data_IF_122737775708
#
_entry.id   IF_122737775708
#
_cell.length_a   1.000
_cell.length_b   1.000
_cell.length_c   1.000
_cell.angle_alpha   90.00
_cell.angle_beta   90.00
_cell.angle_gamma   90.00
#
_symmetry.space_group_name_H-M   'P 1'
#
loop_
_entity.id
_entity.type
_entity.pdbx_description
1 polymer ?
#
# COMPACT_ATOMS: atom_id res chain seq x y z
N UNK A 1 -3.11 20.38 6.93
CA UNK A 1 -3.84 19.25 5.89
C UNK A 1 -2.62 19.57 4.76
N UNK A 2 -1.50 18.86 4.47
CA UNK A 2 -0.78 19.67 3.49
C UNK A 2 -1.19 18.30 1.93
N UNK A 3 -2.22 18.71 1.03
CA UNK A 3 -2.68 18.12 0.25
C UNK A 3 -2.01 17.99 -1.13
N UNK A 4 -1.34 16.81 -1.20
CA UNK A 4 -0.53 16.76 -2.59
C UNK A 4 -1.48 16.45 -3.72
N UNK A 5 -1.35 17.89 -4.47
CA UNK A 5 -2.38 17.88 -5.60
C UNK A 5 -1.56 17.48 -6.46
N UNK A 6 -1.72 16.71 -7.91
CA UNK A 6 -0.54 16.63 -8.86
C UNK A 6 -1.59 16.35 -10.34
N UNK A 7 -0.98 17.03 -11.32
CA UNK A 7 -2.12 17.63 -12.06
C UNK A 7 -1.07 16.88 -13.63
N UNK A 8 -1.14 15.86 -14.09
CA UNK A 8 -0.45 15.88 -15.68
C UNK A 8 -1.17 15.18 -16.60
N UNK A 9 -1.29 16.01 -17.72
CA UNK A 9 -1.93 16.22 -18.86
C UNK A 9 -1.27 15.42 -20.15
N UNK A 10 -1.54 14.22 -20.19
CA UNK A 10 -1.43 13.42 -21.07
C UNK A 10 -2.33 12.43 -21.68
N UNK A 11 -2.88 12.35 -23.14
CA UNK A 11 -3.59 11.42 -23.78
C UNK A 11 -3.80 10.09 -23.81
N UNK A 12 -5.15 9.76 -22.94
CA UNK A 12 -5.22 8.27 -22.06
C UNK A 12 -4.86 8.22 -20.60
N UNK A 13 -4.36 9.00 -19.78
CA UNK A 13 -3.97 8.49 -18.44
C UNK A 13 -4.91 9.35 -17.83
N UNK A 14 -6.25 8.37 -17.06
CA UNK A 14 -7.13 8.71 -16.34
C UNK A 14 -6.28 9.42 -15.39
N UNK A 15 -6.59 11.22 -15.01
CA UNK A 15 -6.36 11.66 -13.80
C UNK A 15 -6.74 10.79 -12.33
N UNK A 16 -5.88 9.93 -11.44
CA UNK A 16 -5.86 9.31 -11.00
C UNK A 16 -5.02 10.37 -9.78
N UNK A 17 -6.00 10.46 -8.72
CA UNK A 17 -5.47 11.55 -7.48
C UNK A 17 -5.02 9.91 -6.24
N UNK A 18 -4.48 10.19 -5.34
CA UNK A 18 -3.60 9.60 -4.30
C UNK A 18 -3.98 10.71 -3.47
N UNK A 19 -4.88 10.32 -2.21
CA UNK A 19 -5.12 10.71 -1.20
C UNK A 19 -4.87 9.91 -0.06
N UNK A 20 -4.09 10.74 1.35
CA UNK A 20 -3.55 10.07 1.90
C UNK A 20 -3.83 10.64 3.58
N UNK A 21 -4.58 9.96 4.02
CA UNK A 21 -5.27 10.37 5.38
C UNK A 21 -4.48 9.77 6.49
N UNK A 22 -4.88 10.07 7.57
CA UNK A 22 -3.47 9.83 8.83
C UNK A 22 -4.20 8.04 9.44
N UNK A 23 -4.88 7.63 8.54
CA UNK A 23 -5.33 6.34 8.35
C UNK A 23 -5.35 5.11 7.41
N UNK A 24 -5.90 5.80 6.74
CA UNK A 24 -6.43 5.27 5.12
C UNK A 24 -5.73 6.28 4.06
N UNK A 25 -5.48 5.16 2.75
CA UNK A 25 -5.09 6.04 1.47
C UNK A 25 -5.81 5.53 0.79
N UNK A 26 -6.38 6.37 -0.39
CA UNK A 26 -7.36 6.38 -1.15
C UNK A 26 -7.28 6.87 -2.43
N UNK A 27 -7.69 5.83 -3.45
CA UNK A 27 -7.22 6.73 -4.97
C UNK A 27 -8.46 6.79 -4.98
N UNK A 28 -8.65 8.32 -5.96
CA UNK A 28 -9.96 8.83 -6.12
C UNK A 28 -9.65 8.86 -8.55
N UNK A 29 -10.59 8.68 -9.06
CA UNK A 29 -10.33 8.79 -10.38
C UNK A 29 -11.39 9.85 -10.79
N UNK A 30 -10.45 11.08 -11.15
CA UNK A 30 -11.83 12.15 -11.98
C UNK A 30 -12.43 12.33 -12.54
N UNK A 31 -13.72 12.57 -12.84
CA UNK A 31 -14.78 12.34 -13.39
C UNK A 31 -14.40 13.41 -14.96
N UNK A 32 -14.25 12.77 -15.86
CA UNK A 32 -13.73 13.83 -17.81
C UNK A 32 -15.13 14.68 -17.47
N UNK A 33 -16.37 14.69 -17.10
CA UNK A 33 -17.73 15.03 -17.56
C UNK A 33 -17.60 15.88 -16.08
N UNK A 34 -17.30 16.33 -15.22
CA UNK A 34 -17.30 17.13 -14.18
C UNK A 34 -16.32 16.92 -12.88
N UNK A 35 -15.22 18.65 -13.87
CA UNK A 35 -14.55 18.45 -12.97
C UNK A 35 -14.07 19.08 -11.34
N UNK A 36 -15.37 18.94 -10.63
CA UNK A 36 -15.00 18.61 -9.31
C UNK A 36 -15.52 17.72 -8.54
N UNK A 37 -15.58 16.68 -9.52
CA UNK A 37 -16.25 15.17 -8.84
C UNK A 37 -15.23 14.17 -9.05
N UNK A 38 -15.05 12.67 -8.57
CA UNK A 38 -14.20 12.00 -8.66
C UNK A 38 -14.63 10.35 -8.28
N UNK A 39 -14.50 9.76 -8.68
CA UNK A 39 -15.09 8.36 -8.39
C UNK A 39 -14.12 7.40 -7.41
N UNK A 40 -14.36 6.68 -6.38
CA UNK A 40 -13.27 6.24 -5.19
C UNK A 40 -13.05 4.92 -6.30
N UNK A 41 -11.78 4.87 -6.46
CA UNK A 41 -11.55 3.82 -6.91
C UNK A 41 -11.22 2.33 -5.83
N UNK A 42 -10.15 2.87 -4.93
CA UNK A 42 -9.77 2.29 -4.05
C UNK A 42 -9.29 1.97 -2.72
N UNK A 43 -9.68 2.14 -1.64
CA UNK A 43 -9.55 2.18 -0.75
C UNK A 43 -8.54 1.50 0.31
N UNK A 44 -7.39 1.50 1.16
CA UNK A 44 -6.53 0.76 2.18
C UNK A 44 -6.12 1.23 2.97
N UNK A 45 -6.28 0.46 4.17
CA UNK A 45 -6.03 0.95 5.61
C UNK A 45 -4.20 1.35 5.56
N UNK A 46 -3.75 2.29 5.74
CA UNK A 46 -2.21 2.33 5.81
C UNK A 46 -1.17 1.33 7.00
N UNK A 47 -2.10 0.45 7.56
CA UNK A 47 -1.55 -0.67 8.32
C UNK A 47 -1.24 -1.42 7.79
N UNK A 48 -1.80 -1.93 6.51
CA UNK A 48 -2.47 -3.27 5.67
C UNK A 48 -1.02 -2.92 4.38
N UNK A 49 -0.73 -1.78 4.46
CA UNK A 49 0.75 -1.80 3.52
C UNK A 49 2.13 -2.38 3.98
N UNK A 50 2.16 -3.46 3.40
CA UNK A 50 3.58 -4.28 3.88
C UNK A 50 4.98 -3.79 2.97
N UNK A 51 4.68 -3.33 1.68
CA UNK A 51 5.80 -3.09 0.73
C UNK A 51 5.21 -1.99 -0.41
N UNK A 52 6.45 -1.16 -0.60
CA UNK A 52 5.87 0.01 -1.62
C UNK A 52 7.42 0.29 -2.06
N UNK A 53 6.85 -0.16 -3.46
CA UNK A 53 8.22 -0.53 -4.28
C UNK A 53 8.11 0.39 -5.53
N UNK A 54 9.39 0.48 -6.28
CA UNK A 54 9.55 1.66 -7.67
C UNK A 54 10.07 0.84 -8.24
N UNK A 55 9.34 1.06 -9.73
CA UNK A 55 10.69 0.32 -10.91
C UNK A 55 12.00 1.24 -10.83
N UNK A 56 13.26 1.02 -10.95
CA UNK A 56 14.32 1.25 -11.20
C UNK A 56 14.07 2.56 -12.69
N UNK A 57 13.54 1.62 -13.31
CA UNK A 57 13.66 2.15 -15.10
C UNK A 57 12.56 3.16 -14.52
N UNK A 58 11.69 3.57 -14.09
CA UNK A 58 10.50 4.47 -13.62
C UNK A 58 10.37 4.90 -12.18
N UNK A 59 10.68 5.78 -11.79
CA UNK A 59 10.93 5.59 -10.41
C UNK A 59 9.50 6.43 -9.83
N UNK A 60 8.58 6.94 -10.32
CA UNK A 60 7.23 8.08 -10.65
C UNK A 60 6.11 6.41 -10.59
N UNK A 61 6.71 5.35 -11.11
CA UNK A 61 5.68 4.01 -10.70
C UNK A 61 5.89 3.58 -9.36
N UNK A 62 4.92 3.61 -8.35
CA UNK A 62 4.93 3.13 -6.98
C UNK A 62 4.01 2.24 -7.13
N UNK A 63 4.27 0.89 -6.67
CA UNK A 63 2.92 0.03 -6.34
C UNK A 63 2.94 -0.20 -4.77
N UNK A 64 2.22 -0.22 -4.39
CA UNK A 64 1.71 -1.07 -3.10
C UNK A 64 0.65 -2.29 -2.96
N UNK A 65 1.62 -2.86 -1.73
CA UNK A 65 1.06 -4.23 -1.78
C UNK A 65 0.60 -3.88 -0.32
N UNK A 66 -0.79 -4.53 -0.26
CA UNK A 66 -1.47 -4.61 0.82
C UNK A 66 -1.47 -6.33 1.25
N UNK A 67 -1.35 -6.34 2.71
CA UNK A 67 -1.54 -7.59 3.63
C UNK A 67 -3.10 -7.87 3.20
N UNK A 68 -3.32 -9.24 2.82
CA UNK A 68 -4.62 -10.20 2.90
C UNK A 68 -4.28 -11.14 3.89
N UNK A 69 -5.54 -11.47 5.01
CA UNK A 69 -5.86 -12.87 5.84
C UNK A 69 -5.01 -13.93 5.21
N UNK A 70 -4.79 -14.22 3.86
CA UNK A 70 -4.19 -15.72 3.23
C UNK A 70 -2.27 -15.13 3.61
N UNK A 71 -2.44 -14.17 3.22
CA UNK A 71 -0.89 -13.73 3.63
C UNK A 71 -0.02 -13.72 4.87
N UNK A 72 -1.01 -13.26 5.79
CA UNK A 72 -0.77 -13.72 7.03
C UNK A 72 -0.55 -15.47 7.37
N UNK A 73 -1.62 -16.06 6.92
CA UNK A 73 -1.49 -17.85 7.27
C UNK A 73 -0.09 -18.04 6.44
N UNK A 74 -0.01 -17.77 5.11
CA UNK A 74 1.22 -18.10 4.24
C UNK A 74 2.63 -17.47 5.03
N UNK A 75 2.72 -16.59 6.04
CA UNK A 75 4.02 -16.02 6.71
C UNK A 75 4.22 -16.79 7.64
N UNK A 76 2.98 -17.75 8.64
CA UNK A 76 2.75 -17.97 9.54
C UNK A 76 3.46 -19.86 9.64
N UNK A 77 2.81 -20.15 8.82
CA UNK A 77 3.47 -21.34 7.81
C UNK A 77 4.22 -21.35 7.74
N UNK A 78 5.32 -20.89 6.44
CA UNK A 78 6.80 -20.33 6.11
C UNK A 78 7.75 -19.92 7.65
N UNK A 79 7.50 -19.57 8.81
CA UNK A 79 7.92 -19.64 9.97
C UNK A 79 8.35 -20.52 10.61
N UNK A 80 7.33 -21.61 10.68
CA UNK A 80 6.80 -22.92 11.44
C UNK A 80 7.81 -24.24 10.45
N UNK A 81 8.15 -23.92 9.34
CA UNK A 81 8.69 -25.02 8.53
C UNK A 81 10.06 -24.87 8.40
N UNK A 82 10.61 -23.55 8.69
CA UNK A 82 11.95 -23.26 8.75
C UNK A 82 12.71 -23.67 10.00
N UNK A 83 11.45 -23.83 11.07
CA UNK A 83 12.36 -25.22 11.93
C UNK A 83 12.74 -26.09 12.27
N UNK A 84 11.86 -26.76 11.31
CA UNK A 84 11.74 -28.06 11.04
C UNK A 84 12.97 -28.73 9.68
N UNK A 85 14.27 -29.37 9.85
CA UNK A 85 15.12 -29.79 9.15
C UNK A 85 14.72 -30.48 7.91
N UNK A 86 14.60 -30.13 6.71
CA UNK A 86 14.76 -30.64 5.64
C UNK A 86 14.20 -31.61 5.55
N UNK A 87 12.60 -31.63 4.99
CA UNK A 87 12.18 -32.72 3.88
C UNK A 87 11.79 -32.18 2.75
N UNK A 88 12.53 -32.50 1.45
CA UNK A 88 11.62 -32.15 0.32
C UNK A 88 10.57 -32.37 -0.22
N UNK A 89 9.64 -31.73 0.14
CA UNK A 89 8.56 -32.15 -0.42
C UNK A 89 7.47 -31.48 -1.80
N UNK A 90 8.11 -31.62 -2.61
CA UNK A 90 7.57 -30.44 -3.81
C UNK A 90 6.47 -30.00 -4.00
N UNK A 91 6.02 -28.98 -3.07
CA UNK A 91 4.60 -28.51 -3.20
C UNK A 91 4.50 -27.50 -4.64
N UNK A 92 3.38 -28.14 -5.18
CA UNK A 92 2.93 -27.36 -6.69
C UNK A 92 2.91 -26.09 -6.06
N UNK A 93 3.52 -25.26 -6.81
CA UNK A 93 3.00 -23.51 -6.86
C UNK A 93 1.77 -23.41 -7.64
N UNK A 94 0.73 -23.26 -5.99
CA UNK A 94 -0.85 -22.99 -6.08
C UNK A 94 -0.50 -21.44 -6.88
N UNK A 95 -1.12 -21.13 -8.23
CA UNK A 95 -1.36 -20.25 -9.11
C UNK A 95 -1.67 -18.78 -8.13
N UNK A 96 -0.99 -18.17 -7.34
CA UNK A 96 -0.94 -17.14 -6.79
C UNK A 96 -2.07 -15.78 -7.38
N UNK A 97 -3.41 -16.13 -7.24
CA UNK A 97 -4.33 -15.54 -7.27
C UNK A 97 -4.56 -14.10 -6.75
N UNK A 98 -4.31 -13.18 -7.80
CA UNK A 98 -4.02 -11.73 -7.42
C UNK A 98 -3.93 -10.99 -5.80
N UNK A 99 -2.70 -10.76 -5.68
CA UNK A 99 -1.62 -9.74 -4.79
C UNK A 99 -2.76 -8.20 -4.72
N UNK A 100 -3.84 -7.97 -3.83
CA UNK A 100 -4.09 -7.13 -4.09
C UNK A 100 -3.09 -5.67 -3.72
N UNK A 101 -2.81 -5.13 -5.00
CA UNK A 101 -1.95 -3.88 -5.38
C UNK A 101 -2.21 -3.13 -6.07
N UNK A 102 -1.95 -2.16 -5.78
CA UNK A 102 -2.39 -0.66 -6.65
C UNK A 102 -1.02 -0.02 -7.08
N UNK A 103 -1.10 0.45 -8.28
CA UNK A 103 -0.35 0.80 -9.21
C UNK A 103 -0.51 2.24 -9.99
N UNK A 104 0.32 3.04 -9.01
CA UNK A 104 -0.07 4.87 -9.25
C UNK A 104 1.26 5.37 -9.78
N UNK A 105 1.14 6.36 -10.59
CA UNK A 105 1.89 7.12 -11.21
C UNK A 105 2.03 8.33 -10.17
N UNK A 106 3.16 8.80 -9.35
CA UNK A 106 3.78 9.77 -8.65
C UNK A 106 4.52 10.42 -9.14
N UNK A 107 4.64 11.87 -9.89
CA UNK A 107 5.99 12.73 -9.78
C UNK A 107 6.22 13.41 -8.50
N UNK A 108 7.22 13.54 -8.44
CA UNK A 108 8.52 13.26 -7.19
C UNK A 108 8.05 12.29 -6.40
N UNK A 109 8.29 10.87 -6.38
CA UNK A 109 7.19 9.74 -5.69
C UNK A 109 8.64 9.53 -4.84
N UNK A 110 10.05 10.46 -4.97
CA UNK A 110 11.08 9.95 -3.47
C UNK A 110 9.97 10.66 -2.04
N UNK A 111 9.77 12.05 -2.20
CA UNK A 111 8.83 12.51 -1.23
C UNK A 111 7.82 12.02 -0.76
N UNK A 112 6.75 11.76 -1.71
CA UNK A 112 5.36 11.64 -1.87
C UNK A 112 6.10 10.24 -0.87
N UNK A 113 6.40 9.21 -1.09
CA UNK A 113 7.01 7.81 -0.16
C UNK A 113 7.64 8.18 0.97
N UNK A 114 8.09 8.75 1.11
CA UNK A 114 8.48 9.27 2.71
C UNK A 114 7.76 9.98 3.43
N UNK A 115 6.62 11.03 2.84
CA UNK A 115 5.49 11.05 3.75
C UNK A 115 4.77 10.23 3.95
N UNK A 116 4.22 9.31 2.80
CA UNK A 116 3.74 7.83 3.05
C UNK A 116 4.08 6.88 3.93
N UNK A 117 5.52 6.62 4.09
CA UNK A 117 5.97 5.76 4.96
C UNK A 117 5.97 6.41 6.23
N UNK A 118 6.14 7.86 6.56
CA UNK A 118 6.42 8.67 7.99
C UNK A 118 4.99 8.57 8.68
N UNK A 119 4.01 8.82 7.83
CA UNK A 119 2.50 8.13 8.19
C UNK A 119 2.22 7.08 8.80
N UNK A 120 2.48 6.17 8.23
CA UNK A 120 2.05 4.49 8.10
C UNK A 120 2.79 4.19 9.62
N UNK A 121 4.22 4.85 9.72
CA UNK A 121 5.20 4.55 11.28
C UNK A 121 4.56 5.40 12.70
N UNK A 122 3.63 6.50 11.87
CA UNK A 122 3.21 7.17 13.28
C UNK A 122 2.08 6.31 13.51
N UNK A 123 1.63 6.14 12.39
CA UNK A 123 0.37 5.01 12.54
C UNK A 123 0.26 3.91 13.51
N UNK A 124 1.92 2.88 13.14
CA UNK A 124 1.79 1.78 13.79
C UNK A 124 2.20 2.47 15.74
N UNK A 125 2.85 3.16 15.64
CA UNK A 125 3.60 4.02 16.87
C UNK A 125 2.69 4.21 17.76
N UNK A 126 1.10 4.93 17.27
CA UNK A 126 0.36 4.86 17.57
C UNK A 126 -0.75 3.74 18.12
N UNK A 127 -0.88 2.33 17.76
CA UNK A 127 -1.31 1.01 17.87
C UNK A 127 0.07 0.77 19.54
N UNK A 128 0.92 0.63 19.11
CA UNK A 128 2.28 -0.02 19.99
C UNK A 128 1.62 0.55 21.60
N UNK A 129 1.31 2.33 21.44
CA UNK A 129 0.93 2.62 22.82
C UNK A 129 -0.01 2.54 23.38
N UNK A 130 -1.29 2.20 22.68
CA UNK A 130 -2.09 1.85 23.02
C UNK A 130 -2.25 0.49 24.16
N UNK A 131 -1.46 -0.37 23.92
CA UNK A 131 -1.30 -1.56 24.96
C UNK A 131 -0.04 -1.92 25.70
N UNK A 132 -0.24 -0.37 26.44
CA UNK A 132 1.07 -0.22 27.24
C UNK A 132 0.10 -0.11 28.66
N UNK A 133 0.00 -1.01 29.63
CA UNK A 133 -0.96 -1.09 30.62
C UNK A 133 -0.72 0.22 31.30
N UNK A 134 -1.17 1.07 31.68
CA UNK A 134 -0.93 2.68 32.51
C UNK A 134 -0.63 2.56 33.87
N UNK A 135 0.31 1.99 34.46
CA UNK A 135 0.97 2.04 35.63
C UNK A 135 0.48 2.97 36.55
N UNK A 136 -0.49 2.30 37.11
CA UNK A 136 -0.81 3.11 38.67
C UNK A 136 -0.11 2.67 39.85
#
# INVERSE_FOLDING_TARGET
HKFCKIEFSIMYFIFSLLLVSATDLYILRRLPEQKTMANLVSRHPLQTVTKITSKKTFPEIITFRYSTPEDEEEEEEQQQLQQKGKSKTKVKPRTKTSIDCDKVYLPDAGDATKNIKLLIMKLLNMFDNIDQPVST
#
